data_IF_435373835700
#
_entry.id   IF_435373835700
#
_cell.length_a   1.000
_cell.length_b   1.000
_cell.length_c   1.000
_cell.angle_alpha   90.00
_cell.angle_beta   90.00
_cell.angle_gamma   90.00
#
_symmetry.space_group_name_H-M   'P 1'
#
loop_
_entity.id
_entity.type
_entity.pdbx_description
1 polymer ?
#
# COMPACT_ATOMS: atom_id res chain seq x y z
N UNK A 1 71.72 34.30 24.46
CA UNK A 1 71.99 33.18 23.10
C UNK A 1 71.36 31.65 23.31
N UNK A 2 71.20 30.81 23.36
CA UNK A 2 69.35 31.03 22.41
C UNK A 2 69.19 29.98 23.50
N UNK A 3 67.36 30.18 23.78
CA UNK A 3 66.27 29.35 24.01
C UNK A 3 65.92 28.47 23.49
N UNK A 4 65.94 26.93 23.07
CA UNK A 4 65.19 26.61 22.17
C UNK A 4 64.26 26.03 23.03
N UNK A 5 63.17 26.49 22.03
CA UNK A 5 61.40 25.97 22.08
C UNK A 5 61.65 24.85 21.41
N UNK A 6 61.15 23.53 22.09
CA UNK A 6 60.75 22.62 21.33
C UNK A 6 59.06 22.62 21.28
N UNK A 7 58.97 22.56 19.59
CA UNK A 7 57.45 22.75 19.43
C UNK A 7 57.23 20.76 19.09
N UNK A 8 56.19 20.74 20.18
CA UNK A 8 55.77 19.35 20.06
C UNK A 8 54.01 19.28 19.29
N UNK A 9 54.07 18.83 18.19
CA UNK A 9 53.63 19.32 17.00
C UNK A 9 52.31 17.77 17.19
N UNK A 10 51.15 17.97 18.23
CA UNK A 10 49.92 17.50 18.34
C UNK A 10 49.35 17.01 16.89
N UNK A 11 49.61 15.79 16.56
CA UNK A 11 48.32 15.22 15.17
C UNK A 11 47.47 14.53 15.90
N UNK A 12 46.36 15.76 15.86
CA UNK A 12 45.03 14.93 15.82
C UNK A 12 44.25 14.17 14.77
N UNK A 13 44.45 12.87 15.30
CA UNK A 13 43.95 11.79 14.43
C UNK A 13 42.67 12.17 14.49
N UNK A 14 41.40 12.40 13.66
CA UNK A 14 40.20 12.47 12.83
C UNK A 14 39.88 11.24 12.56
N UNK A 15 39.44 10.75 13.98
CA UNK A 15 38.60 9.15 13.78
C UNK A 15 36.99 9.68 13.19
N UNK A 16 36.92 9.21 11.78
CA UNK A 16 35.90 9.17 10.94
C UNK A 16 35.20 8.40 12.00
N UNK A 17 34.20 8.58 12.72
CA UNK A 17 33.52 7.65 13.19
C UNK A 17 32.37 7.21 11.92
N UNK A 18 32.56 6.29 10.98
CA UNK A 18 31.53 5.31 10.28
C UNK A 18 30.56 5.41 11.46
N UNK A 19 29.56 6.39 11.41
CA UNK A 19 28.09 5.84 11.52
C UNK A 19 27.86 4.58 10.96
N UNK A 20 27.35 3.65 11.66
CA UNK A 20 26.92 2.14 10.95
C UNK A 20 25.47 2.64 10.33
N UNK A 21 25.62 2.94 8.67
CA UNK A 21 24.18 2.68 8.31
C UNK A 21 22.90 2.65 9.01
N UNK A 22 22.02 3.13 9.35
CA UNK A 22 20.63 3.48 9.84
C UNK A 22 20.32 2.41 9.19
N UNK A 23 20.01 1.26 10.10
CA UNK A 23 19.45 0.37 9.64
C UNK A 23 18.02 0.35 9.09
N UNK A 24 17.82 0.37 7.34
CA UNK A 24 16.50 0.76 6.39
C UNK A 24 15.11 0.76 7.27
N UNK A 25 15.18 -0.53 7.97
CA UNK A 25 14.19 -1.17 8.51
C UNK A 25 13.90 -1.47 9.67
N UNK A 26 14.42 -0.22 10.57
CA UNK A 26 14.26 -0.07 11.62
C UNK A 26 13.27 1.25 11.47
N UNK A 27 12.24 1.24 13.24
CA UNK A 27 11.36 2.36 13.45
C UNK A 27 10.18 2.14 13.69
N UNK A 28 9.27 1.17 12.56
CA UNK A 28 8.37 0.64 12.71
C UNK A 28 8.22 -1.54 12.38
N UNK A 29 7.55 -1.84 13.21
CA UNK A 29 7.03 -3.48 13.07
C UNK A 29 6.05 -3.30 12.00
N UNK A 30 5.97 -3.56 10.57
CA UNK A 30 5.02 -3.39 9.63
C UNK A 30 5.27 -4.96 8.58
N UNK A 31 4.20 -5.22 8.00
CA UNK A 31 3.74 -5.83 6.77
C UNK A 31 3.87 -5.57 5.78
N UNK A 32 4.56 -5.95 4.56
CA UNK A 32 4.85 -5.34 3.31
C UNK A 32 4.74 -5.81 2.19
N UNK A 33 3.78 -5.30 0.96
CA UNK A 33 3.72 -6.25 -0.29
C UNK A 33 3.71 -5.11 -1.09
N UNK A 34 4.21 -5.56 -2.57
CA UNK A 34 4.71 -4.43 -3.66
C UNK A 34 4.04 -5.22 -5.19
N UNK A 35 4.04 -4.21 -6.17
CA UNK A 35 3.48 -4.99 -7.62
C UNK A 35 4.87 -4.52 -7.94
N UNK A 36 4.92 -6.07 -8.04
CA UNK A 36 5.86 -6.37 -9.19
C UNK A 36 6.30 -7.53 -9.79
N UNK A 37 6.86 -7.96 -11.27
CA UNK A 37 6.47 -9.37 -11.76
C UNK A 37 6.07 -10.47 -10.75
N UNK A 38 6.75 -10.84 -9.38
CA UNK A 38 6.55 -11.66 -8.82
C UNK A 38 6.03 -11.14 -7.45
N UNK A 39 5.11 -12.28 -6.68
CA UNK A 39 4.10 -12.32 -5.40
C UNK A 39 5.43 -12.64 -4.14
N UNK A 40 6.16 -11.13 -4.03
CA UNK A 40 6.45 -10.75 -2.40
C UNK A 40 5.92 -10.64 -1.14
N UNK A 41 6.30 -11.01 -0.06
CA UNK A 41 5.84 -10.28 1.19
C UNK A 41 6.78 -10.35 2.32
N UNK A 42 6.41 -9.34 2.86
CA UNK A 42 7.74 -9.63 4.02
C UNK A 42 7.17 -9.03 5.69
N UNK A 43 7.33 -9.88 6.55
CA UNK A 43 6.81 -9.49 7.70
C UNK A 43 8.35 -8.70 8.45
N UNK A 44 8.33 -7.29 8.85
CA UNK A 44 9.36 -6.53 9.51
C UNK A 44 9.15 -6.43 10.69
N UNK A 45 9.93 -6.68 11.68
CA UNK A 45 9.63 -6.47 13.39
C UNK A 45 11.19 -6.23 13.62
N UNK A 46 11.36 -5.23 14.57
CA UNK A 46 12.54 -4.30 15.41
C UNK A 46 14.00 -4.26 14.35
N UNK A 47 13.33 -4.06 12.67
CA UNK A 47 14.25 -3.68 12.18
C UNK A 47 14.99 -4.96 11.48
N UNK A 48 14.47 -6.30 11.47
CA UNK A 48 14.66 -7.34 10.64
C UNK A 48 13.32 -8.48 10.49
N UNK A 49 13.45 -8.44 9.38
CA UNK A 49 12.65 -9.49 8.35
C UNK A 49 12.89 -11.15 9.62
N UNK A 50 11.04 -11.00 9.55
CA UNK A 50 10.84 -12.85 10.69
C UNK A 50 10.23 -13.48 9.98
N UNK A 51 9.36 -12.88 8.83
CA UNK A 51 8.78 -13.70 8.14
C UNK A 51 9.01 -13.17 6.60
N UNK A 52 8.89 -14.13 5.73
CA UNK A 52 8.73 -13.78 3.97
C UNK A 52 7.76 -15.05 3.13
N UNK A 53 7.35 -14.25 2.17
CA UNK A 53 6.79 -15.24 0.91
C UNK A 53 7.13 -14.91 -0.03
N UNK A 54 7.55 -15.90 -0.95
CA UNK A 54 8.08 -16.01 -2.29
C UNK A 54 7.32 -16.94 -3.02
N UNK A 55 6.90 -15.88 -4.26
CA UNK A 55 6.50 -17.08 -5.46
C UNK A 55 6.80 -16.90 -6.62
N UNK A 56 8.53 -17.18 -6.90
CA UNK A 56 9.11 -16.70 -8.27
C UNK A 56 8.45 -17.46 -9.18
N UNK A 57 7.28 -18.06 -9.24
CA UNK A 57 6.78 -18.71 -10.69
C UNK A 57 5.15 -18.31 -10.86
N UNK A 58 5.10 -17.50 -9.94
CA UNK A 58 3.91 -16.56 -9.69
C UNK A 58 3.67 -15.68 -11.10
N UNK A 59 2.61 -14.96 -11.44
CA UNK A 59 2.56 -14.09 -12.54
C UNK A 59 2.11 -12.79 -11.91
N UNK A 60 1.88 -11.58 -12.04
CA UNK A 60 0.77 -10.54 -11.96
C UNK A 60 1.23 -10.09 -10.41
N UNK A 61 0.80 -8.68 -10.57
CA UNK A 61 1.32 -7.94 -9.36
C UNK A 61 0.40 -8.03 -8.06
N UNK A 62 0.84 -7.73 -6.77
CA UNK A 62 0.54 -7.75 -5.63
C UNK A 62 -0.18 -5.90 -5.41
N UNK A 63 -1.60 -5.81 -5.36
CA UNK A 63 -2.35 -4.17 -5.58
C UNK A 63 -2.48 -4.16 -4.26
N UNK A 64 -2.95 -5.08 -3.37
CA UNK A 64 -3.47 -5.36 -2.25
C UNK A 64 -3.01 -6.44 -1.07
N UNK A 65 -2.80 -6.40 0.30
CA UNK A 65 -2.39 -7.46 0.72
C UNK A 65 -2.85 -6.92 2.07
N UNK A 66 -3.55 -7.75 3.21
CA UNK A 66 -3.95 -7.85 4.39
C UNK A 66 -2.95 -8.79 5.40
N UNK A 67 -2.33 -8.63 6.46
CA UNK A 67 -2.07 -9.29 7.52
C UNK A 67 -3.11 -9.49 8.36
N UNK A 68 -4.12 -10.51 8.53
CA UNK A 68 -5.41 -10.57 9.71
C UNK A 68 -4.22 -10.84 11.14
N UNK A 69 -5.48 -10.59 11.79
CA UNK A 69 -4.71 -11.02 13.60
C UNK A 69 -4.17 -12.52 13.80
N UNK A 70 -4.69 -13.50 13.45
CA UNK A 70 -4.30 -14.84 12.89
C UNK A 70 -3.28 -15.46 12.62
N UNK A 71 -2.37 -14.12 11.56
CA UNK A 71 -1.37 -14.71 11.16
C UNK A 71 -1.58 -14.98 9.68
N UNK A 72 -2.51 -15.02 9.27
CA UNK A 72 -2.70 -15.69 7.51
C UNK A 72 -3.44 -14.23 7.03
N UNK A 73 -2.62 -14.30 5.59
CA UNK A 73 -2.13 -13.21 4.58
C UNK A 73 -3.08 -13.47 3.63
N UNK A 74 -4.38 -12.52 3.68
CA UNK A 74 -5.12 -12.23 2.40
C UNK A 74 -4.20 -11.15 1.33
N UNK A 75 -4.45 -11.47 -0.02
CA UNK A 75 -3.62 -10.38 -1.02
C UNK A 75 -4.36 -11.04 -2.20
N UNK A 76 -4.60 -9.64 -3.03
CA UNK A 76 -5.05 -9.74 -4.23
C UNK A 76 -3.75 -9.62 -5.27
N UNK A 77 -4.13 -10.19 -6.52
CA UNK A 77 -2.83 -10.49 -7.08
C UNK A 77 -3.61 -10.03 -8.26
N UNK A 78 -2.95 -9.70 -9.69
CA UNK A 78 -3.95 -9.04 -10.58
C UNK A 78 -4.58 -10.51 -11.72
N UNK A 79 -4.42 -11.71 -11.25
CA UNK A 79 -4.50 -13.10 -11.62
C UNK A 79 -6.07 -13.10 -11.02
N UNK A 80 -5.93 -12.96 -9.54
CA UNK A 80 -6.98 -13.55 -8.72
C UNK A 80 -6.53 -13.23 -7.51
N UNK A 81 -7.62 -14.09 -6.00
CA UNK A 81 -6.59 -13.65 -4.70
C UNK A 81 -6.64 -14.57 -3.96
N UNK A 82 -5.72 -14.82 -3.74
CA UNK A 82 -5.17 -15.68 -2.24
C UNK A 82 -5.00 -15.51 -0.76
N UNK A 83 -5.73 -16.23 -0.01
CA UNK A 83 -5.64 -16.18 1.29
C UNK A 83 -4.60 -17.76 2.01
N UNK A 84 -3.57 -17.38 2.44
CA UNK A 84 -2.51 -18.29 2.82
C UNK A 84 -2.33 -17.95 4.69
N UNK A 85 -2.43 -19.30 5.12
CA UNK A 85 -2.07 -19.22 6.78
C UNK A 85 -0.41 -19.00 7.09
N UNK A 86 0.35 -18.61 8.20
CA UNK A 86 1.20 -18.39 8.52
C UNK A 86 2.53 -19.43 8.48
N UNK A 87 2.01 -20.31 8.08
CA UNK A 87 2.78 -21.60 7.73
C UNK A 87 2.87 -21.56 5.55
N UNK A 88 2.52 -20.55 5.19
CA UNK A 88 2.32 -20.07 3.45
C UNK A 88 0.96 -21.22 3.06
N UNK A 89 0.49 -21.87 3.69
CA UNK A 89 -0.41 -22.79 3.20
C UNK A 89 -1.58 -22.10 2.60
N UNK A 90 -2.17 -22.18 1.20
CA UNK A 90 -3.42 -21.67 0.59
C UNK A 90 -4.35 -22.33 1.22
N UNK A 91 -5.24 -21.10 2.33
CA UNK A 91 -6.01 -21.63 2.80
C UNK A 91 -7.55 -21.37 1.49
N UNK A 92 -7.42 -20.53 0.68
CA UNK A 92 -8.33 -20.09 -0.24
C UNK A 92 -8.15 -19.33 -1.60
N UNK A 93 -8.48 -19.42 -2.40
CA UNK A 93 -8.44 -18.80 -3.81
C UNK A 93 -9.69 -18.19 -4.41
N UNK A 94 -9.30 -17.55 -5.21
CA UNK A 94 -10.46 -17.08 -6.44
C UNK A 94 -9.51 -16.69 -7.60
N UNK A 95 -9.88 -17.63 -8.64
CA UNK A 95 -9.44 -17.25 -9.77
C UNK A 95 -10.19 -16.29 -10.79
N UNK A 96 -9.34 -14.90 -11.09
CA UNK A 96 -9.90 -14.45 -11.96
C UNK A 96 -10.15 -14.54 -13.21
N UNK A 97 -11.43 -14.39 -14.36
CA UNK A 97 -11.95 -15.50 -15.09
C UNK A 97 -10.49 -14.48 -16.20
N UNK A 98 -10.98 -14.96 -17.34
CA UNK A 98 -10.24 -14.69 -18.55
C UNK A 98 -10.76 -13.39 -18.99
N UNK A 99 -9.54 -12.41 -19.44
CA UNK A 99 -9.81 -11.04 -19.69
C UNK A 99 -10.26 -10.13 -18.44
N UNK A 100 -10.24 -10.91 -17.05
CA UNK A 100 -10.90 -10.13 -15.92
C UNK A 100 -9.13 -10.25 -15.03
N UNK A 101 -9.40 -8.88 -14.33
CA UNK A 101 -8.65 -8.86 -12.83
C UNK A 101 -8.79 -8.52 -11.67
N UNK A 102 -7.83 -8.71 -11.10
CA UNK A 102 -8.54 -8.14 -9.37
C UNK A 102 -7.26 -7.25 -8.57
N UNK A 103 -7.79 -6.52 -8.64
CA UNK A 103 -6.37 -5.55 -7.41
C UNK A 103 -6.95 -5.40 -5.93
N UNK A 104 -7.58 -5.66 -5.91
CA UNK A 104 -8.20 -5.26 -4.04
C UNK A 104 -8.58 -6.57 -3.26
N UNK A 105 -8.54 -6.94 -2.44
CA UNK A 105 -9.20 -8.05 -1.65
C UNK A 105 -9.10 -7.29 0.13
N UNK A 106 -10.49 -7.14 0.27
CA UNK A 106 -10.62 -6.63 1.91
C UNK A 106 -11.38 -7.99 2.53
N UNK A 107 -10.88 -7.84 3.97
CA UNK A 107 -11.66 -9.28 4.71
C UNK A 107 -12.86 -8.25 5.61
N UNK A 108 -13.88 -9.50 5.26
CA UNK A 108 -14.83 -9.15 6.07
C UNK A 108 -15.27 -10.12 7.25
N UNK A 109 -15.00 -9.76 8.75
CA UNK A 109 -14.53 -10.92 9.54
C UNK A 109 -13.68 -12.17 8.79
N UNK A 110 -13.84 -12.97 9.81
CA UNK A 110 -12.98 -14.00 9.26
C UNK A 110 -13.86 -15.31 8.37
N UNK A 111 -14.44 -15.03 7.37
CA UNK A 111 -15.37 -15.51 7.03
C UNK A 111 -16.28 -15.00 5.52
N UNK A 112 -15.56 -13.89 4.69
CA UNK A 112 -15.99 -13.30 3.89
C UNK A 112 -14.62 -12.67 3.50
N UNK A 113 -15.03 -12.10 1.69
CA UNK A 113 -13.82 -11.66 1.59
C UNK A 113 -14.77 -10.06 0.74
N UNK A 114 -14.75 -9.38 0.09
CA UNK A 114 -15.33 -8.21 -0.49
C UNK A 114 -13.91 -7.87 -1.33
N UNK A 115 -14.30 -7.94 -2.54
CA UNK A 115 -13.08 -7.66 -3.65
C UNK A 115 -13.91 -7.02 -4.87
N UNK A 116 -12.91 -6.07 -5.78
CA UNK A 116 -13.60 -5.45 -7.27
C UNK A 116 -12.84 -6.65 -7.94
N UNK A 117 -13.96 -6.76 -9.09
CA UNK A 117 -13.08 -7.39 -10.51
C UNK A 117 -13.17 -6.29 -11.33
N UNK A 118 -12.18 -6.46 -11.95
CA UNK A 118 -11.81 -5.73 -13.56
C UNK A 118 -12.03 -6.05 -14.33
N UNK A 119 -12.93 -6.15 -15.69
CA UNK A 119 -12.90 -6.73 -16.72
C UNK A 119 -14.15 -6.33 -17.67
N UNK A 120 -14.97 -6.98 -19.03
CA UNK A 120 -15.54 -6.20 -19.01
C UNK A 120 -16.91 -6.19 -18.84
N UNK A 121 -17.04 -6.88 -17.73
CA UNK A 121 -18.42 -6.89 -16.67
C UNK A 121 -17.93 -6.63 -15.27
N UNK A 122 -17.33 -5.34 -15.28
CA UNK A 122 -16.49 -4.56 -13.98
C UNK A 122 -17.85 -4.64 -12.56
N UNK A 123 -17.24 -5.27 -11.49
CA UNK A 123 -17.86 -5.79 -10.38
C UNK A 123 -17.15 -5.68 -9.26
N UNK A 124 -18.13 -5.46 -8.06
CA UNK A 124 -17.73 -5.65 -6.11
C UNK A 124 -18.56 -7.10 -6.61
N UNK A 125 -17.61 -7.99 -5.50
CA UNK A 125 -18.29 -9.34 -5.20
C UNK A 125 -18.06 -9.51 -3.43
N UNK A 126 -18.93 -9.83 -3.04
CA UNK A 126 -18.83 -10.76 -1.62
C UNK A 126 -18.99 -12.38 -1.30
N UNK A 127 -17.64 -12.55 -1.11
CA UNK A 127 -17.36 -14.11 -1.47
C UNK A 127 -17.61 -14.66 0.58
N UNK A 128 -18.39 -15.51 0.82
CA UNK A 128 -18.35 -16.21 2.14
C UNK A 128 -17.33 -17.57 1.55
N UNK A 129 -15.81 -17.56 2.37
CA UNK A 129 -14.85 -18.76 1.87
C UNK A 129 -14.88 -19.74 2.50
N UNK A 130 -15.66 -19.68 3.69
CA UNK A 130 -16.04 -21.06 4.41
C UNK A 130 -16.76 -21.70 3.23
N UNK A 131 -17.76 -21.46 2.59
CA UNK A 131 -18.96 -22.30 2.14
C UNK A 131 -18.76 -22.25 0.64
N UNK A 132 -18.00 -21.37 -0.16
CA UNK A 132 -17.39 -20.56 -1.23
C UNK A 132 -18.81 -20.22 -1.76
N UNK A 133 -19.70 -19.48 -1.25
CA UNK A 133 -20.81 -18.86 -1.93
C UNK A 133 -20.21 -17.06 -2.19
N UNK A 134 -20.72 -17.08 -3.41
CA UNK A 134 -20.74 -15.61 -3.75
C UNK A 134 -22.56 -15.03 -2.55
N UNK A 135 -22.38 -14.10 -1.62
CA UNK A 135 -23.53 -13.63 -1.12
C UNK A 135 -23.67 -12.30 -1.39
N UNK A 136 -23.19 -11.71 -2.52
CA UNK A 136 -23.69 -10.09 -3.11
C UNK A 136 -22.46 -10.13 -4.24
N UNK A 137 -23.32 -9.50 -5.35
CA UNK A 137 -22.55 -9.17 -6.68
C UNK A 137 -23.13 -8.03 -7.26
N UNK A 138 -22.47 -6.59 -7.52
CA UNK A 138 -23.17 -5.45 -7.80
C UNK A 138 -21.98 -5.17 -9.31
N UNK A 139 -22.65 -4.74 -10.58
CA UNK A 139 -22.12 -4.11 -11.45
C UNK A 139 -21.19 -2.56 -10.54
N UNK A 140 -20.27 -2.20 -11.03
CA UNK A 140 -19.03 -0.96 -10.83
C UNK A 140 -19.22 0.11 -12.41
N UNK A 141 -19.35 0.88 -12.46
CA UNK A 141 -19.05 1.21 -13.50
C UNK A 141 -17.66 2.16 -13.82
N UNK A 142 -17.39 1.93 -15.47
CA UNK A 142 -16.18 2.14 -15.93
C UNK A 142 -16.00 3.30 -16.82
N UNK A 143 -14.86 3.59 -16.91
CA UNK A 143 -14.53 4.97 -17.92
C UNK A 143 -14.61 4.59 -19.17
N UNK A 144 -14.12 3.46 -19.56
CA UNK A 144 -13.22 2.56 -20.64
C UNK A 144 -13.60 0.64 -20.64
N UNK A 145 -14.82 0.63 -20.65
CA UNK A 145 -14.95 -1.28 -20.49
C UNK A 145 -14.09 -2.23 -21.66
N UNK A 146 -13.52 -1.88 -22.24
CA UNK A 146 -12.55 -2.01 -23.46
C UNK A 146 -10.85 -2.25 -22.72
N UNK A 147 -10.95 -1.66 -21.20
CA UNK A 147 -9.81 -1.71 -21.26
C UNK A 147 -9.54 -2.10 -19.86
N UNK A 148 -9.44 -3.49 -19.67
CA UNK A 148 -9.60 -3.80 -18.26
C UNK A 148 -8.56 -3.37 -16.97
N UNK A 149 -6.89 -3.40 -17.56
CA UNK A 149 -6.08 -3.10 -16.59
C UNK A 149 -6.30 -1.34 -15.78
N UNK A 150 -6.72 -0.53 -16.76
CA UNK A 150 -6.79 0.40 -16.21
C UNK A 150 -8.18 0.83 -15.50
N UNK A 151 -9.11 0.64 -15.01
CA UNK A 151 -10.51 0.34 -14.47
C UNK A 151 -9.89 0.58 -13.19
N UNK A 152 -9.62 -0.27 -12.11
CA UNK A 152 -10.09 -0.12 -10.58
C UNK A 152 -8.55 -0.33 -9.88
N UNK A 153 -8.30 0.35 -9.42
CA UNK A 153 -6.85 -0.32 -8.16
C UNK A 153 -7.58 -0.63 -7.21
N UNK A 154 -7.01 0.20 -6.09
CA UNK A 154 -7.70 0.24 -4.52
C UNK A 154 -9.01 0.24 -3.90
N UNK A 155 -9.80 -0.37 -3.08
CA UNK A 155 -10.68 -0.30 -2.53
C UNK A 155 -10.98 -0.61 -0.55
N UNK A 156 -11.54 0.34 -0.45
CA UNK A 156 -11.46 0.20 0.54
C UNK A 156 -12.70 0.11 1.84
N UNK A 157 -12.76 -0.85 3.03
CA UNK A 157 -14.25 -0.66 3.33
C UNK A 157 -13.84 0.97 4.43
N UNK A 158 -15.10 0.72 4.73
CA UNK A 158 -15.43 2.19 5.76
C UNK A 158 -15.76 1.93 6.91
N UNK A 159 -15.55 2.90 8.04
CA UNK A 159 -16.58 2.40 9.09
C UNK A 159 -17.82 2.90 9.23
N UNK A 160 -18.07 2.95 8.11
CA UNK A 160 -19.84 3.13 7.49
C UNK A 160 -20.17 1.61 6.82
N UNK A 161 -19.71 0.92 6.96
CA UNK A 161 -19.94 0.02 6.20
C UNK A 161 -20.24 -0.26 4.62
N UNK A 162 -19.58 1.00 4.25
CA UNK A 162 -19.79 0.84 2.68
C UNK A 162 -18.03 0.57 1.93
N UNK A 163 -17.92 0.70 0.98
CA UNK A 163 -16.70 0.82 0.18
C UNK A 163 -16.18 1.58 -1.23
N UNK A 164 -14.85 2.62 -0.56
CA UNK A 164 -14.26 3.70 -1.38
C UNK A 164 -13.68 2.76 -2.27
N UNK A 165 -14.20 3.05 -3.37
CA UNK A 165 -13.44 2.54 -4.58
C UNK A 165 -12.80 3.98 -5.60
N UNK A 166 -11.30 3.35 -5.84
CA UNK A 166 -10.37 4.32 -6.52
C UNK A 166 -10.85 4.04 -8.18
N UNK A 167 -11.34 5.09 -9.17
CA UNK A 167 -12.02 4.37 -10.80
C UNK A 167 -10.59 4.81 -11.31
N UNK A 168 -9.70 4.58 -11.59
CA UNK A 168 -8.37 5.45 -11.92
C UNK A 168 -8.73 5.47 -13.47
N UNK A 169 -9.37 5.05 -14.32
CA UNK A 169 -10.09 5.15 -15.94
C UNK A 169 -11.03 6.24 -15.69
N UNK A 170 -12.04 6.72 -14.67
CA UNK A 170 -12.48 7.44 -14.77
C UNK A 170 -12.61 9.04 -13.78
N UNK A 171 -11.55 8.88 -13.30
CA UNK A 171 -10.09 9.65 -12.70
C UNK A 171 -11.27 10.74 -11.37
N UNK A 172 -11.98 9.37 -10.49
CA UNK A 172 -12.80 9.87 -9.42
C UNK A 172 -12.63 8.44 -8.52
N UNK A 173 -13.01 9.10 -7.38
CA UNK A 173 -13.63 8.59 -6.43
C UNK A 173 -14.55 8.00 -5.71
N UNK A 174 -14.90 7.01 -5.60
CA UNK A 174 -16.80 6.85 -5.32
C UNK A 174 -16.72 5.73 -4.11
N UNK A 175 -17.97 5.76 -3.61
CA UNK A 175 -18.19 5.37 -2.30
C UNK A 175 -19.66 4.62 -2.52
N UNK A 176 -19.66 3.38 -2.56
CA UNK A 176 -20.62 2.75 -2.65
C UNK A 176 -21.41 1.74 -1.58
N UNK A 177 -22.67 1.82 -1.60
CA UNK A 177 -22.95 0.37 -0.09
C UNK A 177 -22.79 -0.44 -0.21
N UNK A 178 -23.52 -1.45 0.54
CA UNK A 178 -23.42 -3.21 -0.18
C UNK A 178 -24.63 -3.45 -1.44
N UNK A 179 -25.76 -2.89 -1.51
CA UNK A 179 -26.12 -2.88 -2.68
C UNK A 179 -25.72 -2.19 -4.29
N UNK A 180 -24.32 -1.61 -4.21
CA UNK A 180 -24.58 -0.89 -5.31
C UNK A 180 -24.37 0.25 -5.51
N UNK A 181 -25.47 1.11 -4.57
CA UNK A 181 -25.86 2.72 -4.66
C UNK A 181 -24.09 3.60 -4.45
N UNK A 182 -24.15 4.50 -5.12
CA UNK A 182 -22.89 5.37 -5.21
C UNK A 182 -23.16 6.35 -3.72
N UNK A 183 -22.90 6.45 -3.21
CA UNK A 183 -23.75 7.12 -1.59
C UNK A 183 -22.64 8.66 -1.48
N UNK A 184 -21.55 8.09 -2.13
CA UNK A 184 -20.60 9.67 -2.69
C UNK A 184 -19.65 9.58 -3.10
N UNK A 185 -19.58 10.48 -4.09
CA UNK A 185 -18.07 10.70 -5.11
C UNK A 185 -17.83 12.16 -5.01
N UNK A 186 -16.26 11.88 -5.53
CA UNK A 186 -15.18 13.39 -6.04
C UNK A 186 -14.39 12.85 -7.03
N UNK A 187 -14.51 13.80 -7.85
CA UNK A 187 -13.62 13.94 -8.95
C UNK A 187 -11.96 14.18 -8.47
N UNK A 188 -11.14 13.16 -9.45
CA UNK A 188 -9.34 13.34 -8.06
C UNK A 188 -8.53 13.57 -9.88
N UNK A 189 -7.99 14.54 -9.89
CA UNK A 189 -7.08 14.24 -10.92
C UNK A 189 -6.37 13.39 -11.17
N UNK A 190 -5.48 12.91 -12.72
CA UNK A 190 -4.36 11.95 -12.54
C UNK A 190 -4.33 10.65 -12.39
N UNK A 191 -6.09 10.16 -12.28
CA UNK A 191 -6.69 8.55 -11.79
C UNK A 191 -6.06 8.45 -10.42
N UNK A 192 -7.07 7.89 -9.96
CA UNK A 192 -6.98 7.82 -8.68
C UNK A 192 -6.23 6.45 -8.51
N UNK A 193 -5.10 6.08 -7.74
CA UNK A 193 -4.49 4.65 -7.60
C UNK A 193 -5.57 4.21 -6.16
N UNK A 194 -5.85 5.09 -5.18
CA UNK A 194 -6.38 4.51 -3.88
C UNK A 194 -7.08 5.92 -3.25
N UNK A 195 -7.97 5.24 -2.08
CA UNK A 195 -8.31 6.31 -1.29
C UNK A 195 -8.88 5.69 0.14
N UNK A 196 -9.32 6.20 0.68
CA UNK A 196 -9.38 6.16 2.52
C UNK A 196 -9.87 7.19 3.71
N UNK A 197 -11.12 6.41 3.61
CA UNK A 197 -11.69 7.59 4.79
C UNK A 197 -11.46 7.77 5.97
N UNK A 198 -10.72 8.66 6.50
CA UNK A 198 -10.05 9.17 7.71
C UNK A 198 -11.05 9.15 8.83
N UNK A 199 -10.91 9.23 10.27
CA UNK A 199 -11.98 9.63 11.34
C UNK A 199 -12.44 10.67 10.98
N UNK A 200 -12.57 11.90 10.78
CA UNK A 200 -12.59 12.89 10.88
C UNK A 200 -13.67 13.17 9.61
N UNK A 201 -13.82 12.02 9.04
CA UNK A 201 -14.97 11.99 7.96
C UNK A 201 -14.43 12.70 6.18
N UNK A 202 -12.85 13.06 6.51
CA UNK A 202 -12.09 13.47 5.21
C UNK A 202 -11.73 12.19 4.57
N UNK A 203 -11.21 12.01 3.00
CA UNK A 203 -10.62 11.18 2.50
C UNK A 203 -9.36 11.43 2.09
N UNK A 204 -8.49 10.78 2.55
CA UNK A 204 -7.18 10.41 1.69
C UNK A 204 -6.97 10.00 0.61
N UNK A 205 -6.49 10.56 -0.52
CA UNK A 205 -6.97 10.01 -1.91
C UNK A 205 -5.28 9.98 -2.61
N UNK A 206 -4.48 9.11 -3.04
CA UNK A 206 -3.64 9.12 -3.99
C UNK A 206 -3.63 8.70 -5.54
N UNK A 207 -2.61 9.85 -6.44
CA UNK A 207 -2.18 8.86 -7.30
C UNK A 207 -0.84 8.92 -8.30
N UNK A 208 -0.50 8.64 -8.84
CA UNK A 208 0.86 8.42 -8.88
C UNK A 208 1.86 9.50 -8.85
N UNK A 209 1.18 10.78 -9.02
CA UNK A 209 1.50 12.35 -8.52
C UNK A 209 0.92 12.78 -7.51
N UNK A 210 0.61 12.49 -6.92
CA UNK A 210 -0.90 13.60 -5.72
C UNK A 210 -0.77 12.35 -4.48
N UNK A 211 -0.92 12.96 -3.29
CA UNK A 211 -1.47 12.01 -2.14
C UNK A 211 -2.49 13.81 -1.51
N UNK A 212 -3.49 13.75 -1.55
CA UNK A 212 -4.50 14.59 -1.28
C UNK A 212 -5.22 14.42 -0.11
N UNK A 213 -5.72 15.06 0.45
CA UNK A 213 -6.97 14.75 1.60
C UNK A 213 -7.93 16.02 1.08
N UNK A 214 -9.27 15.60 1.38
CA UNK A 214 -10.26 16.21 0.57
C UNK A 214 -11.81 16.02 1.58
N UNK A 215 -12.29 16.73 2.32
CA UNK A 215 -13.05 17.12 3.34
C UNK A 215 -14.41 16.13 1.78
N UNK A 216 -15.54 16.00 3.18
CA UNK A 216 -16.98 15.50 2.30
C UNK A 216 -17.43 15.92 0.88
N UNK A 217 -17.50 17.52 0.86
CA UNK A 217 -18.11 18.37 -0.04
C UNK A 217 -16.61 18.41 -1.06
N UNK A 218 -15.50 17.61 -1.06
CA UNK A 218 -14.52 17.76 -2.43
C UNK A 218 -13.15 19.14 -2.29
N UNK A 219 -13.24 20.28 -0.86
CA UNK A 219 -12.53 20.95 -0.29
C UNK A 219 -11.19 20.46 -0.45
N UNK A 220 -9.97 21.00 -1.07
CA UNK A 220 -8.91 20.03 -0.75
C UNK A 220 -8.17 21.22 0.56
N UNK A 221 -7.45 20.04 1.55
CA UNK A 221 -7.61 20.51 3.20
C UNK A 221 -5.92 19.90 3.27
N UNK A 222 -5.78 19.28 2.53
CA UNK A 222 -3.83 18.89 2.79
C UNK A 222 -3.62 18.17 1.80
N UNK A 223 -2.40 18.70 0.82
CA UNK A 223 -1.46 18.04 -0.08
C UNK A 223 -0.24 17.83 0.02
N UNK A 224 -0.05 16.77 -0.96
CA UNK A 224 2.21 16.36 -0.93
C UNK A 224 2.10 16.31 -2.25
N UNK A 225 2.71 16.90 -2.96
CA UNK A 225 3.18 16.07 -4.27
C UNK A 225 4.82 15.55 -4.26
N UNK A 226 5.68 15.47 -5.48
CA UNK A 226 7.10 15.45 -5.39
C UNK A 226 7.95 16.15 -4.68
N UNK A 227 7.20 17.66 -5.06
CA UNK A 227 7.89 18.65 -4.35
C UNK A 227 8.13 18.83 -2.92
N UNK A 228 7.44 18.75 -2.61
CA UNK A 228 7.34 18.18 -1.12
C UNK A 228 8.61 17.11 -0.50
N UNK A 229 9.48 16.43 -1.25
CA UNK A 229 10.66 15.54 -0.85
C UNK A 229 11.97 15.69 -1.62
N UNK A 230 12.26 17.20 -0.93
CA UNK A 230 13.32 17.28 -1.33
C UNK A 230 14.62 16.19 -0.95
N UNK A 231 15.75 16.14 -1.84
CA UNK A 231 16.75 15.44 -2.17
C UNK A 231 15.84 13.58 -2.37
N UNK A 232 15.07 13.49 -2.52
CA UNK A 232 14.47 12.23 -2.85
C UNK A 232 13.21 12.02 -4.03
N UNK A 233 13.70 11.19 -4.63
CA UNK A 233 13.18 10.88 -6.11
C UNK A 233 12.07 10.20 -6.14
N UNK A 234 10.71 10.53 -6.39
CA UNK A 234 9.48 10.15 -6.10
C UNK A 234 9.42 9.89 -7.91
N UNK A 235 8.64 8.42 -7.31
CA UNK A 235 8.36 7.34 -8.92
C UNK A 235 6.73 7.25 -8.98
N UNK A 236 6.14 6.90 -8.12
CA UNK A 236 4.63 7.17 -8.07
C UNK A 236 4.03 6.93 -6.61
N UNK A 237 3.40 7.20 -6.18
CA UNK A 237 2.47 7.44 -5.01
C UNK A 237 1.67 6.30 -5.23
N UNK A 238 1.40 5.55 -4.23
CA UNK A 238 0.44 4.02 -4.10
C UNK A 238 -0.28 4.54 -2.99
N UNK A 239 -0.20 3.30 -1.96
CA UNK A 239 -1.31 3.76 -0.66
C UNK A 239 -0.86 4.25 0.29
N UNK A 240 -1.51 5.29 0.85
CA UNK A 240 -1.24 5.90 1.81
C UNK A 240 -2.00 6.07 3.25
N UNK A 241 -1.52 6.44 4.38
CA UNK A 241 -2.42 6.26 5.25
C UNK A 241 -2.22 7.12 6.23
N UNK A 242 -2.89 7.28 6.87
CA UNK A 242 -3.17 8.99 8.06
C UNK A 242 -2.91 7.62 9.34
N UNK A 243 -1.86 8.50 10.14
CA UNK A 243 -1.31 7.53 11.40
C UNK A 243 -1.94 8.37 12.66
N UNK A 244 -2.48 7.41 13.35
CA UNK A 244 -2.94 8.26 15.09
C UNK A 244 -2.02 9.87 15.41
N UNK A 245 -0.85 9.79 14.66
CA UNK A 245 0.06 10.83 15.48
C UNK A 245 -0.33 11.71 14.41
N UNK A 246 -1.00 11.67 13.64
CA UNK A 246 -1.40 13.02 12.37
C UNK A 246 -0.43 13.09 11.50
N UNK A 247 0.67 11.87 11.53
CA UNK A 247 1.16 11.54 10.13
C UNK A 247 0.50 10.81 9.12
N UNK A 248 1.38 10.99 7.95
CA UNK A 248 1.21 10.32 6.83
C UNK A 248 1.63 9.21 6.08
N UNK A 249 1.64 8.20 6.24
CA UNK A 249 2.71 7.35 5.72
C UNK A 249 2.11 7.18 4.12
N UNK A 250 2.90 7.27 3.01
CA UNK A 250 2.80 7.24 2.26
C UNK A 250 4.43 6.16 1.08
N UNK A 251 3.66 5.06 0.31
CA UNK A 251 4.24 3.98 -0.23
C UNK A 251 4.81 4.97 -1.67
N UNK A 252 6.07 4.69 -2.40
CA UNK A 252 6.48 5.46 -3.60
C UNK A 252 7.31 3.89 -4.50
N UNK A 253 6.12 3.33 -5.36
CA UNK A 253 6.70 2.50 -5.99
C UNK A 253 7.37 2.94 -7.22
N UNK A 254 7.85 1.91 -7.67
CA UNK A 254 8.99 1.74 -8.87
C UNK A 254 8.29 0.89 -9.71
N UNK A 255 8.68 1.43 -10.97
CA UNK A 255 8.37 0.41 -12.56
C UNK A 255 8.98 -0.74 -12.16
N UNK A 256 8.94 -2.05 -12.53
CA UNK A 256 9.79 -3.42 -12.59
C UNK A 256 9.74 -4.09 -14.02
N UNK A 257 8.37 -2.63 -15.18
CA UNK A 257 8.42 -3.54 -15.98
C UNK A 257 9.16 -3.63 -17.13
N UNK A 258 9.23 -1.97 -17.21
CA UNK A 258 10.41 -1.35 -18.18
C UNK A 258 11.90 -1.77 -18.60
N UNK A 259 12.13 -2.92 -17.26
CA UNK A 259 13.75 -2.37 -17.18
C UNK A 259 14.05 -3.24 -15.73
N UNK A 260 15.07 -4.11 -15.67
CA UNK A 260 15.74 -3.94 -14.35
C UNK A 260 15.58 -3.12 -13.43
N UNK A 261 15.13 -3.12 -12.04
CA UNK A 261 15.70 -1.70 -11.23
C UNK A 261 16.99 -1.76 -10.43
N UNK A 262 17.87 -0.24 -11.17
CA UNK A 262 19.54 -0.20 -10.51
C UNK A 262 19.09 0.10 -8.93
N UNK A 263 19.55 -0.76 -8.05
CA UNK A 263 19.50 -1.05 -6.43
C UNK A 263 20.19 0.49 -6.17
N UNK A 264 21.58 0.55 -6.53
CA UNK A 264 22.54 1.39 -6.49
C UNK A 264 21.45 2.84 -6.38
N UNK A 265 21.20 3.59 -7.48
CA UNK A 265 20.09 4.49 -7.93
C UNK A 265 18.76 4.53 -7.25
N UNK A 266 17.80 3.10 -6.84
CA UNK A 266 16.55 3.35 -6.86
C UNK A 266 16.37 4.18 -5.58
N UNK A 267 14.87 4.35 -5.52
CA UNK A 267 14.37 5.71 -4.51
C UNK A 267 13.78 5.10 -3.38
N UNK A 268 13.83 5.94 -2.29
CA UNK A 268 12.89 5.15 -1.02
C UNK A 268 11.77 4.82 -1.45
N UNK A 269 11.30 3.32 -0.63
CA UNK A 269 9.97 2.52 -1.09
C UNK A 269 8.64 3.77 -0.12
N UNK A 270 9.29 4.08 0.69
CA UNK A 270 7.95 4.52 2.15
C UNK A 270 8.78 6.12 2.79
N UNK A 271 7.54 6.77 2.85
CA UNK A 271 7.69 7.90 3.67
C UNK A 271 6.86 8.30 4.53
N UNK A 272 7.49 8.42 6.24
CA UNK A 272 6.26 9.24 6.91
C UNK A 272 6.34 10.74 6.83
N UNK A 273 5.34 11.44 7.03
CA UNK A 273 5.19 13.06 6.61
C UNK A 273 4.59 13.53 7.82
N UNK A 274 5.63 14.21 8.32
CA UNK A 274 4.36 15.11 9.93
C UNK A 274 3.37 16.25 8.68
N UNK A 275 2.49 16.62 9.49
CA UNK A 275 1.31 17.42 8.98
C UNK A 275 1.74 18.45 8.21
N UNK A 276 2.96 19.39 8.44
CA UNK A 276 3.69 20.44 7.90
C UNK A 276 4.98 19.37 6.75
N UNK A 277 4.42 18.71 6.44
CA UNK A 277 5.21 17.39 5.46
C UNK A 277 6.86 17.33 5.73
N UNK A 278 7.28 17.29 6.31
CA UNK A 278 9.04 17.36 6.98
C UNK A 278 8.70 15.59 7.35
N UNK A 279 9.80 14.79 6.36
CA UNK A 279 9.78 13.53 6.66
C UNK A 279 10.63 13.41 8.24
N UNK A 280 9.80 12.58 8.38
CA UNK A 280 10.10 11.63 9.88
C UNK A 280 10.80 10.62 10.03
N UNK A 281 10.27 9.79 9.32
CA UNK A 281 10.91 8.20 8.38
C UNK A 281 11.07 7.67 7.35
N UNK A 282 11.77 7.36 6.49
CA UNK A 282 12.12 6.34 5.18
C UNK A 282 12.46 5.49 5.23
N UNK A 283 11.64 4.43 4.18
CA UNK A 283 12.16 2.99 4.10
C UNK A 283 13.06 3.08 2.73
N UNK A 284 14.44 2.40 3.09
CA UNK A 284 15.02 2.28 1.67
C UNK A 284 15.92 1.25 1.86
N UNK A 285 14.97 0.12 1.42
CA UNK A 285 15.42 -1.34 1.34
C UNK A 285 15.89 -1.90 0.05
N UNK A 286 16.51 -2.11 -0.68
CA UNK A 286 17.22 -2.65 -1.84
C UNK A 286 18.57 -3.41 -1.84
N UNK A 287 19.04 -3.61 -1.05
CA UNK A 287 20.27 -3.93 -0.42
C UNK A 287 20.09 -5.40 0.04
N UNK A 288 21.19 -6.39 -0.84
CA UNK A 288 21.10 -7.82 -0.38
C UNK A 288 20.03 -8.40 -0.05
N UNK A 289 19.75 -9.78 1.08
CA UNK A 289 18.93 -10.06 1.99
C UNK A 289 17.82 -9.25 2.47
N UNK A 290 18.28 -8.18 2.57
CA UNK A 290 16.96 -7.18 3.10
C UNK A 290 16.13 -6.60 1.84
N UNK A 291 16.49 -6.69 0.49
CA UNK A 291 16.29 -5.95 -0.07
C UNK A 291 14.52 -6.50 0.25
N UNK A 292 13.53 -5.78 0.08
CA UNK A 292 11.97 -6.08 0.13
C UNK A 292 10.90 -5.63 -1.37
N UNK A 293 11.76 -5.12 -2.19
CA UNK A 293 11.31 -5.23 -3.95
C UNK A 293 10.75 -3.52 -3.96
N UNK A 294 9.99 -3.41 -4.63
CA UNK A 294 8.78 -2.25 -4.95
C UNK A 294 7.92 -2.17 -3.90
N UNK A 295 7.17 -1.31 -3.87
CA UNK A 295 6.17 -0.86 -2.44
C UNK A 295 5.36 -0.60 -2.76
N UNK A 296 4.03 -1.25 -1.97
CA UNK A 296 2.48 -0.79 -2.68
C UNK A 296 1.52 -0.83 -1.44
N UNK A 297 2.14 -1.43 -0.18
CA UNK A 297 0.97 -1.82 1.17
C UNK A 297 2.40 -1.86 1.78
N UNK A 298 2.31 -1.07 2.89
CA UNK A 298 3.03 -1.37 4.08
C UNK A 298 1.24 -0.97 5.39
N UNK A 299 1.39 -1.91 6.16
CA UNK A 299 -0.06 -2.28 7.15
C UNK A 299 1.64 -2.26 8.46
N UNK A 300 1.40 -1.02 9.29
CA UNK A 300 1.69 -0.93 10.62
C UNK A 300 1.10 -1.49 11.34
N UNK A 301 2.23 -2.70 11.90
CA UNK A 301 2.15 -3.45 13.19
C UNK A 301 2.08 -2.62 14.67
N UNK A 302 2.65 -0.95 14.60
CA UNK A 302 2.93 -0.99 15.84
C UNK A 302 1.52 -0.90 16.78
N UNK A 303 0.14 -0.39 15.90
CA UNK A 303 -1.32 -0.45 16.65
C UNK A 303 -1.57 -2.07 16.59
N UNK A 304 -2.47 -2.01 17.46
CA UNK A 304 -3.56 -3.04 17.72
C UNK A 304 -4.87 -2.92 16.96
N UNK A 305 -5.13 -3.72 16.33
CA UNK A 305 -5.96 -3.75 15.57
C UNK A 305 -6.19 -5.08 14.70
N UNK A 306 -7.68 -5.57 14.27
CA UNK A 306 -7.77 -6.65 13.38
C UNK A 306 -8.19 -6.32 11.92
N UNK A 307 -8.02 -5.94 11.38
CA UNK A 307 -7.86 -5.81 9.67
C UNK A 307 -9.24 -6.11 9.44
N UNK A 308 -9.52 -7.29 9.48
CA UNK A 308 -10.62 -8.06 9.68
C UNK A 308 -11.94 -7.61 10.50
N UNK A 309 -11.86 -7.11 11.23
CA UNK A 309 -12.77 -6.24 12.43
C UNK A 309 -13.67 -5.57 11.61
N UNK A 310 -13.98 -5.50 10.19
CA UNK A 310 -14.87 -4.54 9.84
C UNK A 310 -16.11 -5.09 8.83
N UNK A 311 -17.22 -4.58 8.23
CA UNK A 311 -18.01 -5.28 8.10
C UNK A 311 -18.36 -4.09 6.68
N UNK A 312 -19.09 -4.84 5.40
CA UNK A 312 -19.95 -3.81 4.46
C UNK A 312 -21.74 -4.30 4.49
N UNK A 313 -22.12 -3.20 4.74
CA UNK A 313 -23.10 -3.24 4.92
C UNK A 313 -24.02 -4.35 5.92
N UNK A 314 -24.73 -4.97 5.42
CA UNK A 314 -25.21 -6.72 6.77
C UNK A 314 -24.34 -7.75 6.71
N UNK A 315 -22.79 -7.68 6.25
CA UNK A 315 -22.24 -8.45 6.20
C UNK A 315 -20.63 -8.42 7.02
N UNK A 316 -20.71 -9.05 7.99
CA UNK A 316 -19.74 -9.15 9.50
C UNK A 316 -18.89 -10.69 9.74
#
# INVERSE_FOLDING_TARGET
MKTRLILVSLFAAISHSFAADANPLAGHDFFYAGEAKTQDMYLVKKGEIVWSFHNPGSRGEISDAVLMSNGSVLFAHQYGITLINSEKKVLWKYEAPEGCETHTAQPIGKERVVFIQNGPEPKCVVVNIVTGKTEREFPLPVGNPKGTHGQFRHASLTAAGTLLVAHMDNGKVSEYDDHGKEVWTAKFPTGPWAAKRLANGNTLITSTKLVREITTTGETVWECTAEDFPGHDIKGFQIANRLPNGNTLVNNWVNSWDGPIDFATAPAQAFELTPDKKIVWTLKSWNGDKNLGPSTTIQLLDKPGAPEDAHFGEFR
#
